data_IF_014541886841
#
_entry.id   IF_014541886841
#
_cell.length_a   1.000
_cell.length_b   1.000
_cell.length_c   1.000
_cell.angle_alpha   90.00
_cell.angle_beta   90.00
_cell.angle_gamma   90.00
#
_symmetry.space_group_name_H-M   'P 1'
#
loop_
_entity.id
_entity.type
_entity.pdbx_description
1 polymer ?
#
# COMPACT_ATOMS: atom_id res chain seq x y z
N UNK A 1 -8.18 1.86 3.16
CA UNK A 1 -9.06 1.47 4.19
C UNK A 1 -10.15 0.91 4.34
N UNK A 2 -10.90 -0.09 4.24
CA UNK A 2 -11.98 -1.20 3.87
C UNK A 2 -13.25 -0.63 4.70
N UNK A 3 -14.30 -1.05 4.30
CA UNK A 3 -15.34 -1.39 5.32
C UNK A 3 -15.07 -2.09 6.65
N UNK A 4 -15.78 -1.41 7.98
CA UNK A 4 -15.67 -2.00 9.15
C UNK A 4 -16.92 -3.13 9.31
N UNK A 5 -16.33 -4.21 9.63
CA UNK A 5 -17.27 -5.49 9.97
C UNK A 5 -17.02 -4.93 11.64
N UNK A 6 -18.35 -5.31 12.45
CA UNK A 6 -18.45 -5.05 13.64
C UNK A 6 -17.52 -6.36 14.89
N UNK A 7 -17.68 -7.56 14.21
CA UNK A 7 -17.03 -8.77 14.81
C UNK A 7 -15.46 -8.44 14.65
N UNK A 8 -15.45 -8.31 13.20
CA UNK A 8 -14.01 -8.69 12.14
C UNK A 8 -12.89 -7.68 11.94
N UNK A 9 -13.59 -6.04 12.42
CA UNK A 9 -12.78 -5.11 12.28
C UNK A 9 -12.99 -4.50 10.86
N UNK A 10 -11.79 -3.46 10.75
CA UNK A 10 -11.74 -3.12 9.44
C UNK A 10 -10.05 -3.22 8.99
N UNK A 11 -9.91 -3.92 7.73
CA UNK A 11 -8.61 -4.39 7.50
C UNK A 11 -7.82 -2.59 6.30
N UNK A 12 -6.77 -2.41 5.92
CA UNK A 12 -6.34 -1.58 5.45
C UNK A 12 -5.25 -1.98 4.58
N UNK A 13 -4.97 -1.91 3.38
CA UNK A 13 -3.86 -1.92 2.61
C UNK A 13 -3.15 -0.65 1.99
N UNK A 14 -1.68 -0.45 1.96
CA UNK A 14 -1.30 0.64 1.25
C UNK A 14 -0.14 -0.13 0.56
N UNK A 15 0.06 0.64 -0.82
CA UNK A 15 1.20 0.32 -1.67
C UNK A 15 1.91 1.19 -2.07
N UNK A 16 3.44 1.63 -1.61
CA UNK A 16 4.28 2.57 -2.13
C UNK A 16 5.42 1.94 -3.48
N UNK A 17 5.48 2.86 -4.57
CA UNK A 17 6.24 2.22 -5.41
C UNK A 17 6.94 3.79 -6.35
N UNK A 18 8.18 3.37 -6.64
CA UNK A 18 8.56 4.65 -7.47
C UNK A 18 7.57 5.44 -8.53
N UNK A 19 7.11 6.36 -8.58
CA UNK A 19 6.29 7.43 -8.96
C UNK A 19 6.92 7.39 -10.67
N UNK A 20 7.93 6.97 -11.10
CA UNK A 20 8.28 7.30 -12.24
C UNK A 20 7.78 5.84 -13.30
N UNK A 21 7.63 4.52 -12.38
CA UNK A 21 7.75 3.76 -12.84
C UNK A 21 5.91 3.86 -13.15
N UNK A 22 4.70 4.43 -12.84
CA UNK A 22 3.43 4.16 -12.54
C UNK A 22 3.40 3.82 -14.45
N UNK A 23 2.98 3.28 -15.16
CA UNK A 23 2.03 3.18 -16.49
C UNK A 23 0.89 3.96 -15.79
N UNK A 24 -0.15 2.88 -15.35
CA UNK A 24 -1.38 3.36 -15.08
C UNK A 24 -1.75 2.78 -13.59
N UNK A 25 -2.69 4.01 -12.99
CA UNK A 25 -3.54 3.57 -11.70
C UNK A 25 -4.92 3.13 -12.47
N UNK A 26 -5.60 2.32 -12.00
CA UNK A 26 -6.90 1.91 -12.84
C UNK A 26 -8.02 0.57 -11.36
N UNK A 27 -8.40 0.13 -11.51
CA UNK A 27 -9.55 -0.84 -10.70
C UNK A 27 -10.47 -1.61 -12.28
N UNK A 28 -10.53 -3.04 -11.06
CA UNK A 28 -11.24 -3.92 -11.83
C UNK A 28 -12.69 -4.29 -11.19
N UNK A 29 -13.37 -5.09 -11.16
CA UNK A 29 -14.70 -5.59 -10.00
C UNK A 29 -14.08 -5.05 -8.68
N UNK A 30 -13.17 -5.89 -8.64
CA UNK A 30 -12.81 -6.23 -7.19
C UNK A 30 -11.90 -5.68 -6.18
N UNK A 31 -10.77 -4.81 -7.41
CA UNK A 31 -9.07 -4.38 -6.88
C UNK A 31 -9.04 -3.12 -7.43
N UNK A 32 -8.35 -2.17 -6.66
CA UNK A 32 -7.50 -1.41 -6.99
C UNK A 32 -5.95 -1.62 -7.45
N UNK A 33 -5.74 -1.41 -8.93
CA UNK A 33 -4.39 -1.73 -9.18
C UNK A 33 -3.47 -0.65 -9.59
N UNK A 34 -2.19 -0.43 -9.30
CA UNK A 34 -1.04 0.06 -9.85
C UNK A 34 -0.17 -0.58 -10.93
N UNK A 35 -0.18 -0.35 -12.14
CA UNK A 35 0.42 -1.24 -13.13
C UNK A 35 1.61 -0.62 -13.01
N UNK A 36 2.93 -0.59 -13.31
CA UNK A 36 4.32 -0.86 -13.39
C UNK A 36 4.88 -0.93 -15.02
N UNK A 37 5.62 -0.12 -15.58
CA UNK A 37 6.87 -0.31 -16.27
C UNK A 37 7.77 -0.98 -15.53
N UNK A 38 8.04 -2.21 -16.00
CA UNK A 38 9.59 -2.93 -15.56
C UNK A 38 9.96 -2.99 -16.72
N UNK A 39 11.47 -3.21 -16.18
CA UNK A 39 12.59 -3.72 -17.60
C UNK A 39 13.28 -5.06 -16.99
N UNK A 40 12.75 -6.10 -17.91
CA UNK A 40 13.21 -7.34 -17.48
C UNK A 40 14.87 -7.34 -17.00
N UNK A 41 15.22 -8.27 -16.16
CA UNK A 41 16.72 -8.16 -15.76
C UNK A 41 17.08 -7.34 -14.70
N UNK A 42 16.43 -6.16 -14.32
CA UNK A 42 16.46 -4.71 -13.79
C UNK A 42 15.72 -4.80 -12.49
N UNK A 43 15.99 -5.58 -10.99
CA UNK A 43 15.31 -5.38 -10.00
C UNK A 43 14.88 -4.32 -9.53
N UNK A 44 13.76 -4.07 -8.90
CA UNK A 44 12.57 -2.28 -8.00
C UNK A 44 12.99 -2.95 -7.19
N UNK A 45 12.44 -1.75 -6.56
CA UNK A 45 11.78 -1.58 -4.95
C UNK A 45 10.18 -1.58 -4.86
N UNK A 46 9.34 -2.42 -4.35
CA UNK A 46 8.00 -1.22 -3.48
C UNK A 46 8.07 -1.88 -1.94
N UNK A 47 7.24 -1.09 -1.34
CA UNK A 47 6.74 -1.56 -0.02
C UNK A 47 5.01 -1.92 0.43
N UNK A 48 4.91 -3.05 0.32
CA UNK A 48 3.41 -3.07 1.09
C UNK A 48 3.44 -2.63 3.14
N UNK A 49 1.97 -2.23 2.84
CA UNK A 49 2.14 -2.29 4.63
C UNK A 49 0.41 -3.05 4.66
N UNK A 50 -0.07 -3.75 5.59
CA UNK A 50 -1.33 -3.73 6.04
C UNK A 50 -1.30 -3.69 7.35
N UNK A 51 -2.97 -3.24 7.96
CA UNK A 51 -3.52 -2.79 8.95
C UNK A 51 -4.56 -3.80 8.88
N UNK A 52 -5.01 -4.06 10.72
CA UNK A 52 -6.16 -4.42 10.86
C UNK A 52 -6.88 -3.86 12.09
N UNK A 53 -7.88 -3.68 12.40
CA UNK A 53 -8.43 -2.06 13.34
C UNK A 53 -7.88 -2.64 14.73
N UNK A 54 -8.62 -4.14 14.95
CA UNK A 54 -8.06 -5.21 16.39
C UNK A 54 -6.75 -5.62 16.38
N UNK A 55 -6.10 -5.42 15.71
CA UNK A 55 -4.23 -5.37 15.95
C UNK A 55 -4.17 -4.67 17.08
N UNK A 56 -2.66 -4.44 16.90
CA UNK A 56 -1.85 -3.84 17.95
C UNK A 56 -1.53 -2.31 17.46
N UNK A 57 -1.51 -1.73 16.47
CA UNK A 57 -1.01 -0.55 16.44
C UNK A 57 -1.74 0.44 15.59
N UNK A 58 -2.76 -0.08 14.81
CA UNK A 58 -3.59 1.04 14.55
C UNK A 58 -5.55 0.88 14.58
N UNK A 59 -6.22 1.17 15.24
CA UNK A 59 -7.39 1.35 15.61
C UNK A 59 -8.92 1.78 14.69
N UNK A 60 -8.05 3.32 13.88
CA UNK A 60 -8.80 3.38 13.06
C UNK A 60 -8.18 4.22 11.90
N UNK A 61 -9.15 4.41 10.81
CA UNK A 61 -8.67 5.10 9.03
C UNK A 61 -7.27 6.05 9.47
N UNK A 62 -7.77 6.52 10.43
CA UNK A 62 -6.70 8.26 10.54
C UNK A 62 -5.34 8.09 11.05
N UNK A 63 -5.49 7.31 12.15
CA UNK A 63 -4.18 6.90 13.03
C UNK A 63 -3.29 6.16 11.32
N UNK A 64 -4.03 4.96 10.81
CA UNK A 64 -3.23 4.30 10.03
C UNK A 64 -3.11 5.35 8.71
N UNK A 65 -4.06 6.01 8.32
CA UNK A 65 -3.26 6.95 7.15
C UNK A 65 -2.19 8.10 7.51
N UNK A 66 -1.78 8.16 8.61
CA UNK A 66 -1.08 9.22 8.99
C UNK A 66 0.03 8.74 9.17
N UNK A 67 0.25 7.82 9.73
CA UNK A 67 1.17 6.63 9.57
C UNK A 67 1.70 6.62 7.95
N UNK A 68 1.25 6.12 6.97
CA UNK A 68 1.35 5.93 5.82
C UNK A 68 1.77 6.97 5.27
N UNK A 69 1.21 7.96 5.31
CA UNK A 69 1.41 9.33 4.80
C UNK A 69 2.90 10.32 5.54
N UNK A 70 3.23 9.97 6.11
CA UNK A 70 4.68 10.02 6.76
C UNK A 70 5.52 9.53 6.25
N UNK A 71 5.54 8.13 5.54
CA UNK A 71 6.65 7.06 5.15
C UNK A 71 7.37 8.15 4.09
N UNK A 72 8.66 7.51 4.04
CA UNK A 72 9.61 8.41 3.13
C UNK A 72 10.28 6.68 2.82
N UNK A 73 9.69 5.88 1.56
CA UNK A 73 10.35 5.32 1.31
C UNK A 73 11.64 4.94 0.02
N UNK A 74 12.65 4.74 -0.10
CA UNK A 74 13.81 4.42 -0.74
C UNK A 74 13.31 3.70 -2.07
N UNK A 75 13.28 3.88 -3.06
CA UNK A 75 12.88 2.65 -4.41
C UNK A 75 14.12 2.05 -5.17
N UNK A 76 15.48 2.93 -4.43
CA UNK A 76 16.93 2.33 -4.96
C UNK A 76 17.45 0.64 -4.26
N UNK A 77 17.50 0.08 -5.04
CA UNK A 77 17.89 -1.35 -5.34
C UNK A 77 19.04 -1.23 -3.70
N UNK A 78 18.32 -2.01 -2.99
CA UNK A 78 19.79 -2.08 -1.93
C UNK A 78 21.15 -3.04 -2.63
N UNK A 79 22.06 -2.62 -1.95
CA UNK A 79 23.04 -3.56 -2.14
C UNK A 79 23.73 -4.72 -1.56
#
# INVERSE_FOLDING_TARGET
WGPTDPDKGAMAVALMVDPTMIAEVTEDADNYLVILKVTPGKPFVYYSGAAWSKGLEFHDRAAWETYVRGQKPSFAVPK
#
